data_IF_706368342489
#
_entry.id   IF_706368342489
#
_cell.length_a   1.000
_cell.length_b   1.000
_cell.length_c   1.000
_cell.angle_alpha   90.00
_cell.angle_beta   90.00
_cell.angle_gamma   90.00
#
_symmetry.space_group_name_H-M   'P 1'
#
loop_
_entity.id
_entity.type
_entity.pdbx_description
1 polymer ?
#
# COMPACT_ATOMS: atom_id res chain seq x y z
N UNK A 1 -31.38 10.29 25.19
CA UNK A 1 -30.91 11.31 24.26
C UNK A 1 -31.19 12.54 23.98
N UNK A 2 -30.69 13.54 24.27
CA UNK A 2 -31.16 14.96 23.63
C UNK A 2 -31.26 14.66 21.99
N UNK A 3 -31.83 15.88 21.47
CA UNK A 3 -31.82 15.83 19.83
C UNK A 3 -30.30 16.19 19.44
N UNK A 4 -29.56 17.82 20.13
CA UNK A 4 -28.15 17.97 19.86
C UNK A 4 -27.23 16.70 19.92
N UNK A 5 -27.33 16.37 21.05
CA UNK A 5 -26.13 15.03 21.42
C UNK A 5 -26.50 14.40 20.71
N UNK A 6 -27.46 13.72 19.73
CA UNK A 6 -27.48 12.08 18.81
C UNK A 6 -27.17 13.04 17.03
N UNK A 7 -27.58 14.70 17.13
CA UNK A 7 -26.62 14.86 15.69
C UNK A 7 -25.78 14.78 15.75
N UNK A 8 -24.90 15.54 16.93
CA UNK A 8 -23.58 16.23 17.32
C UNK A 8 -22.31 14.37 16.94
N UNK A 9 -23.24 13.10 17.43
CA UNK A 9 -22.50 11.66 17.81
C UNK A 9 -22.69 11.54 16.58
N UNK A 10 -23.78 11.72 15.54
CA UNK A 10 -24.04 11.37 13.95
C UNK A 10 -22.91 11.80 13.48
N UNK A 11 -22.93 13.52 13.70
CA UNK A 11 -21.72 14.17 12.96
C UNK A 11 -20.20 13.61 13.28
N UNK A 12 -20.29 13.41 14.16
CA UNK A 12 -18.76 12.56 14.85
C UNK A 12 -19.00 11.40 13.83
N UNK A 13 -19.66 10.08 14.00
CA UNK A 13 -19.42 8.97 13.14
C UNK A 13 -19.16 9.45 11.76
N UNK A 14 -19.68 10.65 10.98
CA UNK A 14 -19.84 10.81 9.12
C UNK A 14 -18.43 11.27 9.10
N UNK A 15 -17.63 12.41 10.20
CA UNK A 15 -16.60 12.73 10.23
C UNK A 15 -15.51 11.70 10.30
N UNK A 16 -15.63 10.98 11.11
CA UNK A 16 -14.67 9.78 11.07
C UNK A 16 -14.68 8.49 9.76
N UNK A 17 -15.93 8.28 9.65
CA UNK A 17 -15.94 7.53 8.15
C UNK A 17 -15.22 8.78 6.94
N UNK A 18 -15.17 9.67 6.58
CA UNK A 18 -15.07 10.81 5.51
C UNK A 18 -13.23 10.48 5.72
N UNK A 19 -12.93 10.35 7.27
CA UNK A 19 -11.62 10.56 7.85
C UNK A 19 -10.63 9.00 6.85
N UNK A 20 -11.52 8.22 7.26
CA UNK A 20 -11.10 6.94 6.86
C UNK A 20 -10.85 5.93 5.10
N UNK A 21 -11.58 7.34 4.99
CA UNK A 21 -11.69 6.84 3.23
C UNK A 21 -11.05 7.89 2.43
N UNK A 22 -10.22 9.19 3.32
CA UNK A 22 -9.24 10.33 2.74
C UNK A 22 -7.73 8.90 3.13
N UNK A 23 -8.34 8.59 4.25
CA UNK A 23 -6.57 7.47 4.36
C UNK A 23 -6.39 6.72 3.52
N UNK A 24 -7.78 5.77 3.41
CA UNK A 24 -7.77 5.12 2.40
C UNK A 24 -7.46 4.94 1.11
N UNK A 25 -7.90 6.13 0.46
CA UNK A 25 -7.06 6.80 -0.68
C UNK A 25 -6.00 7.21 -0.81
N UNK A 26 -5.08 7.76 0.61
CA UNK A 26 -3.75 8.17 0.22
C UNK A 26 -3.09 6.49 -0.13
N UNK A 27 -3.17 5.83 1.04
CA UNK A 27 -2.85 3.86 0.86
C UNK A 27 -2.84 3.67 -0.76
N UNK A 28 -3.92 3.86 -1.48
CA UNK A 28 -4.22 3.40 -2.81
C UNK A 28 -3.36 4.07 -3.53
N UNK A 29 -3.30 5.74 -3.25
CA UNK A 29 -1.92 5.96 -4.44
C UNK A 29 -0.71 5.63 -4.15
N UNK A 30 -0.64 5.17 -2.95
CA UNK A 30 0.87 4.57 -2.57
C UNK A 30 1.30 3.63 -3.30
N UNK A 31 0.28 2.64 -3.14
CA UNK A 31 -0.03 1.34 -3.91
C UNK A 31 0.29 1.46 -5.14
N UNK A 32 -0.36 2.37 -5.93
CA UNK A 32 0.09 2.66 -7.12
C UNK A 32 1.49 2.93 -7.48
N UNK A 33 2.00 3.73 -6.90
CA UNK A 33 3.35 4.43 -6.76
C UNK A 33 4.76 3.64 -6.93
N UNK A 34 4.19 2.49 -5.82
CA UNK A 34 5.17 1.25 -5.69
C UNK A 34 4.84 0.29 -6.94
N UNK A 35 3.91 0.11 -7.37
CA UNK A 35 3.73 -0.82 -8.97
C UNK A 35 4.33 -0.21 -9.69
N UNK A 36 4.19 1.04 -9.95
CA UNK A 36 5.24 2.56 -10.86
C UNK A 36 6.86 2.12 -10.89
N UNK A 37 6.61 1.51 -9.66
CA UNK A 37 8.47 1.59 -9.09
C UNK A 37 9.00 0.33 -8.92
N UNK A 38 8.10 -0.88 -9.27
CA UNK A 38 8.53 -1.76 -9.93
C UNK A 38 8.36 -2.25 -11.23
N UNK A 39 7.37 -1.59 -11.88
CA UNK A 39 7.76 -1.78 -13.14
C UNK A 39 8.39 -1.52 -13.32
N UNK A 40 9.07 0.47 -13.76
CA UNK A 40 10.08 0.71 -13.84
C UNK A 40 11.11 -0.08 -13.39
N UNK A 41 11.36 -0.34 -12.55
CA UNK A 41 13.22 -1.56 -11.91
C UNK A 41 12.80 -2.76 -12.99
N UNK A 42 12.19 -3.26 -13.41
CA UNK A 42 11.75 -4.03 -13.98
C UNK A 42 12.35 -3.77 -15.57
N UNK A 43 12.02 -2.69 -15.92
CA UNK A 43 12.53 -2.27 -17.13
C UNK A 43 14.47 -1.84 -17.07
N UNK A 44 14.52 -1.23 -16.35
CA UNK A 44 16.03 -1.27 -16.04
C UNK A 44 16.61 -1.90 -15.83
N UNK A 45 16.29 -3.67 -14.92
CA UNK A 45 16.75 -4.56 -15.04
C UNK A 45 16.96 -5.32 -15.90
N UNK A 46 16.31 -5.51 -17.46
CA UNK A 46 16.37 -6.19 -18.24
C UNK A 46 17.36 -5.41 -19.20
N UNK A 47 17.28 -4.01 -19.23
CA UNK A 47 18.38 -2.99 -19.68
C UNK A 47 19.81 -2.97 -18.95
N UNK A 48 19.76 -3.27 -17.63
CA UNK A 48 21.14 -3.60 -17.02
C UNK A 48 21.77 -5.03 -17.76
N UNK A 49 20.76 -6.35 -17.73
CA UNK A 49 21.17 -7.55 -18.19
C UNK A 49 21.44 -7.22 -19.32
N UNK A 50 20.99 -6.83 -20.46
CA UNK A 50 21.72 -6.60 -21.89
C UNK A 50 22.51 -6.36 -22.06
N UNK A 51 22.88 -5.04 -20.95
CA UNK A 51 24.32 -3.70 -20.85
C UNK A 51 25.74 -5.22 -20.93
N UNK A 52 25.29 -5.64 -19.62
CA UNK A 52 26.21 -7.20 -18.99
C UNK A 52 26.68 -8.42 -19.82
N UNK A 53 25.69 -8.64 -20.97
CA UNK A 53 25.60 -9.58 -21.88
C UNK A 53 26.64 -9.01 -22.53
N UNK A 54 26.28 -8.16 -23.03
CA UNK A 54 27.45 -6.97 -24.05
C UNK A 54 28.79 -7.17 -23.97
N UNK A 55 28.71 -6.65 -22.29
CA UNK A 55 30.53 -6.28 -22.03
C UNK A 55 30.87 -8.07 -21.81
N UNK A 56 30.24 -8.63 -20.87
CA UNK A 56 30.64 -10.33 -21.14
C UNK A 56 31.49 -10.90 -22.47
N UNK A 57 30.49 -10.53 -23.44
CA UNK A 57 30.79 -10.94 -25.03
C UNK A 57 31.60 -10.38 -25.53
N UNK A 58 32.05 -9.19 -25.24
CA UNK A 58 33.07 -7.81 -26.10
C UNK A 58 34.15 -8.10 -25.16
N UNK A 59 34.66 -8.06 -23.76
CA UNK A 59 35.71 -8.25 -23.10
C UNK A 59 36.31 -9.24 -23.38
N UNK A 60 37.74 -8.74 -22.88
CA UNK A 60 38.81 -9.52 -22.78
C UNK A 60 38.72 -10.79 -21.79
N UNK A 61 39.62 -11.99 -21.82
CA UNK A 61 39.81 -12.94 -21.15
C UNK A 61 39.53 -12.81 -19.66
N UNK A 62 41.54 -12.19 -19.59
CA UNK A 62 41.77 -11.78 -18.03
C UNK A 62 40.79 -10.82 -17.61
N UNK A 63 39.77 -9.94 -18.18
CA UNK A 63 39.25 -9.05 -17.78
C UNK A 63 37.44 -9.73 -17.03
N UNK A 64 37.30 -10.59 -17.76
CA UNK A 64 36.08 -11.32 -17.78
C UNK A 64 35.45 -11.83 -16.33
N UNK A 65 36.17 -12.36 -15.26
CA UNK A 65 36.44 -12.48 -14.05
C UNK A 65 35.99 -11.17 -13.19
N UNK A 66 36.25 -10.39 -13.45
CA UNK A 66 35.96 -9.01 -12.66
C UNK A 66 34.29 -8.46 -13.32
N UNK A 67 34.19 -8.65 -14.55
CA UNK A 67 33.10 -8.50 -14.96
C UNK A 67 32.14 -9.33 -14.05
N UNK A 68 32.23 -10.51 -13.91
CA UNK A 68 31.68 -11.47 -13.33
C UNK A 68 30.90 -11.42 -12.20
N UNK A 69 32.19 -11.23 -11.38
CA UNK A 69 32.54 -10.32 -9.63
C UNK A 69 31.01 -9.02 -9.65
N UNK A 70 31.04 -8.68 -10.59
CA UNK A 70 30.21 -7.02 -10.54
C UNK A 70 28.72 -7.64 -11.10
N UNK A 71 28.92 -8.40 -12.12
CA UNK A 71 27.33 -8.70 -12.16
C UNK A 71 26.74 -9.63 -11.31
N UNK A 72 27.55 -10.17 -10.38
CA UNK A 72 26.92 -11.11 -9.24
C UNK A 72 26.54 -9.97 -7.99
N UNK A 73 27.23 -8.96 -7.84
CA UNK A 73 26.70 -8.05 -6.65
C UNK A 73 25.57 -7.02 -7.48
N UNK A 74 25.53 -6.84 -8.85
CA UNK A 74 24.54 -6.17 -9.06
C UNK A 74 22.94 -6.76 -9.03
N UNK A 75 23.03 -8.37 -9.36
CA UNK A 75 22.03 -8.97 -9.15
C UNK A 75 21.93 -9.00 -7.68
N UNK A 76 22.95 -9.16 -6.79
CA UNK A 76 21.93 -9.47 -5.55
C UNK A 76 21.60 -7.96 -4.94
N UNK A 77 22.07 -7.27 -5.42
CA UNK A 77 21.49 -5.42 -5.49
C UNK A 77 20.03 -5.79 -5.26
N UNK A 78 20.13 -6.09 -6.90
CA UNK A 78 18.83 -6.22 -7.93
C UNK A 78 17.57 -7.01 -6.97
N UNK A 79 17.90 -7.86 -6.44
CA UNK A 79 17.22 -9.03 -5.55
C UNK A 79 16.55 -8.22 -4.34
N UNK A 80 17.79 -7.48 -3.94
CA UNK A 80 17.54 -6.69 -2.61
C UNK A 80 16.50 -5.80 -2.70
N UNK A 81 16.33 -4.61 -3.54
CA UNK A 81 15.77 -4.10 -3.91
C UNK A 81 14.32 -4.21 -3.86
N UNK A 82 14.24 -5.27 -5.17
CA UNK A 82 12.80 -5.68 -5.71
C UNK A 82 12.09 -6.68 -4.33
N UNK A 83 12.90 -6.75 -3.40
CA UNK A 83 12.03 -7.61 -1.71
C UNK A 83 11.63 -6.72 -1.15
N UNK A 84 12.55 -5.60 -0.98
CA UNK A 84 11.89 -4.02 -0.49
C UNK A 84 10.89 -3.70 -1.22
N UNK A 85 10.51 -3.51 -2.30
CA UNK A 85 9.09 -3.00 -3.46
C UNK A 85 8.06 -4.48 -2.50
N UNK A 86 8.67 -5.52 -3.10
CA UNK A 86 7.25 -6.53 -2.11
C UNK A 86 6.83 -6.32 -0.90
N UNK A 87 7.97 -6.10 -0.16
CA UNK A 87 7.69 -5.64 1.39
C UNK A 87 7.11 -4.19 1.96
N UNK A 88 7.05 -3.38 1.06
CA UNK A 88 6.31 -2.06 1.08
C UNK A 88 5.48 -2.25 0.93
N UNK A 89 4.58 -3.01 -0.60
CA UNK A 89 3.75 -3.38 -1.25
C UNK A 89 2.99 -4.43 -0.29
N UNK A 90 2.96 -5.30 0.61
CA UNK A 90 2.72 -6.09 1.17
C UNK A 90 2.04 -5.42 2.71
N UNK A 91 3.26 -4.16 3.22
CA UNK A 91 2.86 -3.63 4.58
C UNK A 91 1.39 -2.48 4.26
N UNK A 92 1.68 -1.75 3.06
CA UNK A 92 0.22 -1.22 2.37
C UNK A 92 -0.53 -1.57 2.42
N UNK A 93 -0.99 -3.05 1.60
CA UNK A 93 -2.21 -3.63 1.98
C UNK A 93 -2.64 -4.28 3.40
N UNK A 94 -1.90 -4.37 4.28
CA UNK A 94 -2.76 -4.72 5.34
C UNK A 94 -2.86 -3.28 6.26
N UNK A 95 -2.45 -2.30 5.89
CA UNK A 95 -2.52 -1.00 6.39
C UNK A 95 -4.12 -0.81 6.01
N UNK A 96 -3.99 -1.11 4.71
CA UNK A 96 -5.36 -0.94 3.67
C UNK A 96 -6.31 -1.45 4.24
N UNK A 97 -6.17 -2.92 4.36
CA UNK A 97 -7.31 -3.56 5.28
C UNK A 97 -7.75 -3.33 6.39
N UNK A 98 -6.52 -3.03 7.55
CA UNK A 98 -7.12 -2.31 8.96
C UNK A 98 -8.17 -1.44 8.50
N UNK A 99 -7.69 -0.25 7.86
CA UNK A 99 -8.48 1.09 7.97
C UNK A 99 -10.19 0.69 6.75
N UNK A 100 -10.37 -0.50 6.05
CA UNK A 100 -11.37 -1.08 5.82
C UNK A 100 -11.86 -1.97 6.96
N UNK A 101 -11.63 -2.51 7.68
CA UNK A 101 -12.12 -3.25 9.24
C UNK A 101 -12.34 -1.51 9.51
N UNK A 102 -12.07 -0.80 10.32
CA UNK A 102 -12.62 0.66 11.23
C UNK A 102 -13.16 0.91 10.65
N UNK A 103 -13.44 1.03 9.17
CA UNK A 103 -14.70 1.81 8.89
C UNK A 103 -15.83 0.96 9.01
N UNK A 104 -15.59 0.02 8.62
CA UNK A 104 -16.48 -1.21 9.09
C UNK A 104 -17.62 -1.06 10.17
N UNK A 105 -16.39 -1.06 11.45
CA UNK A 105 -16.77 -0.57 12.67
C UNK A 105 -17.31 -0.04 13.08
N UNK A 106 -17.05 1.10 12.32
CA UNK A 106 -17.05 2.48 12.50
C UNK A 106 -18.86 2.52 12.29
N UNK A 107 -19.05 2.02 11.10
CA UNK A 107 -20.43 1.95 10.32
C UNK A 107 -21.39 0.95 10.60
N UNK A 108 -20.99 -0.25 11.72
CA UNK A 108 -21.68 -1.05 12.52
C UNK A 108 -22.30 0.04 13.74
N UNK A 109 -21.30 0.59 14.51
CA UNK A 109 -21.79 1.31 15.59
C UNK A 109 -22.76 2.44 15.42
N UNK A 110 -22.44 3.39 14.07
CA UNK A 110 -23.20 4.31 14.00
C UNK A 110 -24.78 3.65 13.34
N UNK A 111 -24.95 2.24 12.70
CA UNK A 111 -26.12 1.99 12.17
C UNK A 111 -26.94 1.07 13.68
N UNK A 112 -25.90 0.90 14.96
CA UNK A 112 -26.90 0.36 16.09
C UNK A 112 -27.18 1.60 16.96
N UNK A 113 -26.56 2.16 16.95
CA UNK A 113 -26.54 4.04 17.69
C UNK A 113 -27.93 4.33 16.99
N UNK A 114 -28.32 4.71 15.70
CA UNK A 114 -29.27 4.90 14.40
C UNK A 114 -30.55 4.09 15.34
N UNK A 115 -30.56 2.63 15.27
CA UNK A 115 -31.35 1.52 15.76
C UNK A 115 -31.93 2.08 17.63
N UNK A 116 -31.23 2.36 17.91
CA UNK A 116 -31.30 2.39 19.79
C UNK A 116 -32.30 3.62 19.61
N UNK A 117 -32.41 5.02 18.51
CA UNK A 117 -32.95 6.15 18.64
C UNK A 117 -34.16 5.22 18.05
N UNK A 118 -34.44 4.84 16.66
CA UNK A 118 -35.40 4.46 16.42
C UNK A 118 -36.26 3.37 17.71
N UNK A 119 -35.38 2.38 18.14
CA UNK A 119 -36.42 1.69 19.41
C UNK A 119 -36.58 2.67 20.16
N UNK A 120 -35.97 3.79 20.76
CA UNK A 120 -36.68 4.70 22.14
C UNK A 120 -38.02 5.53 21.55
N UNK A 121 -37.95 5.80 19.94
CA UNK A 121 -38.87 6.32 19.70
C UNK A 121 -40.49 5.48 19.56
N UNK A 122 -39.99 4.83 19.57
CA UNK A 122 -41.51 3.35 19.03
C UNK A 122 -42.13 2.69 20.49
N UNK A 123 -41.50 3.28 21.25
CA UNK A 123 -41.83 3.06 22.68
C UNK A 123 -42.82 4.00 23.49
N UNK A 124 -42.94 4.81 22.67
CA UNK A 124 -44.19 6.04 23.50
C UNK A 124 -45.79 5.96 22.96
#
# INVERSE_FOLDING_TARGET
MNEVEYDQKNYQFRMRIEQLQEDQLSIKKEKRKVEEQQEAFFYLQQKEQQAYEFVLNSCEAEERAFYQDRGDESLYLAKKVQRELEEQQVELEKEYRLLLDQEESVSAEQTSFWKQKEGESNGT
#
